data_IF_868090427174
#
_entry.id   IF_868090427174
#
_cell.length_a   1.000
_cell.length_b   1.000
_cell.length_c   1.000
_cell.angle_alpha   90.00
_cell.angle_beta   90.00
_cell.angle_gamma   90.00
#
_symmetry.space_group_name_H-M   'P 1'
#
loop_
_entity.id
_entity.type
_entity.pdbx_description
1 polymer ?
#
# COMPACT_ATOMS: atom_id res chain seq x y z
N UNK A 1 -22.14 5.51 -7.98
CA UNK A 1 -23.32 4.36 -8.33
C UNK A 1 -22.54 3.43 -8.65
N UNK A 2 -22.70 1.87 -8.62
CA UNK A 2 -22.21 1.33 -9.84
C UNK A 2 -22.60 1.49 -11.77
N UNK A 3 -23.98 2.23 -11.11
CA UNK A 3 -24.35 2.83 -12.75
C UNK A 3 -23.45 4.08 -13.25
N UNK A 4 -22.36 4.34 -12.63
CA UNK A 4 -21.82 5.56 -13.18
C UNK A 4 -20.46 5.28 -13.88
N UNK A 5 -20.33 3.58 -13.34
CA UNK A 5 -18.66 2.96 -14.01
C UNK A 5 -18.65 3.37 -15.11
N UNK A 6 -19.17 3.51 -16.30
CA UNK A 6 -18.54 3.36 -17.74
C UNK A 6 -18.52 4.75 -18.15
N UNK A 7 -19.18 5.94 -17.14
CA UNK A 7 -19.25 7.03 -17.88
C UNK A 7 -17.60 7.60 -17.06
N UNK A 8 -17.75 7.06 -15.82
CA UNK A 8 -16.60 7.40 -15.17
C UNK A 8 -15.36 6.92 -15.21
N UNK A 9 -15.10 5.60 -16.29
CA UNK A 9 -14.15 4.87 -16.75
C UNK A 9 -13.59 5.47 -18.61
N UNK A 10 -14.63 6.23 -18.93
CA UNK A 10 -14.80 6.66 -19.86
C UNK A 10 -13.86 8.49 -19.70
N UNK A 11 -13.96 8.58 -18.94
CA UNK A 11 -13.78 9.93 -17.99
C UNK A 11 -12.07 9.90 -17.61
N UNK A 12 -12.21 9.24 -17.32
CA UNK A 12 -10.33 8.98 -16.40
C UNK A 12 -9.66 8.13 -17.82
N UNK A 13 -10.43 7.62 -19.08
CA UNK A 13 -9.17 7.33 -20.08
C UNK A 13 -8.87 8.67 -20.62
N UNK A 14 -10.16 9.31 -21.02
CA UNK A 14 -10.05 10.89 -21.99
C UNK A 14 -9.16 11.85 -20.66
N UNK A 15 -9.01 11.83 -19.21
CA UNK A 15 -8.15 12.07 -18.37
C UNK A 15 -6.34 12.01 -18.66
N UNK A 16 -6.19 10.42 -18.60
CA UNK A 16 -5.53 9.84 -18.80
C UNK A 16 -4.76 10.62 -20.29
N UNK A 17 -5.77 10.47 -21.43
CA UNK A 17 -5.27 11.37 -22.38
C UNK A 17 -4.65 12.60 -22.63
N UNK A 18 -4.98 13.16 -21.89
CA UNK A 18 -4.69 14.41 -21.70
C UNK A 18 -3.66 14.83 -21.12
N UNK A 19 -3.09 13.86 -20.12
CA UNK A 19 -1.85 13.40 -19.43
C UNK A 19 -0.66 13.07 -20.09
N UNK A 20 -1.27 12.93 -21.41
CA UNK A 20 0.12 12.57 -22.67
C UNK A 20 -0.05 10.77 -22.81
N UNK A 21 -0.88 10.37 -22.45
CA UNK A 21 -1.03 8.53 -22.57
C UNK A 21 -1.61 8.74 -23.97
N UNK A 22 -1.22 7.31 -24.67
CA UNK A 22 -2.30 7.05 -25.58
C UNK A 22 -3.64 7.27 -25.75
N UNK A 23 -4.32 7.56 -26.71
CA UNK A 23 -5.72 7.21 -26.20
C UNK A 23 -6.15 6.13 -26.56
N UNK A 24 -7.43 5.79 -25.60
CA UNK A 24 -7.78 4.01 -25.42
C UNK A 24 -9.22 4.08 -25.24
N UNK A 25 -9.55 3.32 -25.89
CA UNK A 25 -10.69 2.95 -26.44
C UNK A 25 -11.42 1.25 -24.81
N UNK A 26 -12.30 1.38 -24.62
CA UNK A 26 -12.63 0.58 -23.44
C UNK A 26 -13.98 -0.59 -23.89
N UNK A 27 -13.67 -1.82 -24.21
CA UNK A 27 -14.82 -2.58 -24.80
C UNK A 27 -16.02 -2.79 -23.91
N UNK A 28 -17.23 -3.10 -24.09
CA UNK A 28 -18.18 -3.13 -23.26
C UNK A 28 -18.22 -4.79 -22.58
N UNK A 29 -17.03 -5.70 -22.77
CA UNK A 29 -16.96 -7.10 -21.76
C UNK A 29 -15.92 -6.49 -20.69
N UNK A 30 -15.28 -5.47 -20.59
CA UNK A 30 -14.47 -4.73 -20.05
C UNK A 30 -15.21 -3.81 -18.81
N UNK A 31 -16.28 -3.56 -19.37
CA UNK A 31 -17.20 -2.26 -18.83
C UNK A 31 -17.49 -3.06 -17.62
N UNK A 32 -18.23 -3.90 -18.21
CA UNK A 32 -19.37 -5.42 -17.47
C UNK A 32 -18.25 -5.78 -16.25
N UNK A 33 -17.29 -6.59 -16.83
CA UNK A 33 -16.12 -6.57 -15.87
C UNK A 33 -16.44 -5.87 -14.66
N UNK A 34 -15.84 -4.47 -14.65
CA UNK A 34 -16.10 -3.12 -13.76
C UNK A 34 -17.16 -2.94 -12.80
N UNK A 35 -17.98 -3.14 -13.44
CA UNK A 35 -19.52 -3.47 -13.21
C UNK A 35 -19.73 -4.14 -11.79
N UNK A 36 -19.44 -5.46 -12.49
CA UNK A 36 -19.30 -6.70 -11.23
C UNK A 36 -18.37 -6.81 -10.06
N UNK A 37 -17.11 -5.68 -10.40
CA UNK A 37 -16.28 -5.49 -8.76
C UNK A 37 -16.30 -4.69 -7.96
N UNK A 38 -16.34 -5.58 -6.46
CA UNK A 38 -16.00 -4.48 -5.78
C UNK A 38 -14.94 -3.48 -5.50
N UNK A 39 -15.03 -1.99 -5.56
CA UNK A 39 -14.11 -0.86 -5.07
C UNK A 39 -13.59 -0.48 -3.99
N UNK A 40 -12.83 -0.80 -3.03
CA UNK A 40 -12.52 -0.65 -1.80
C UNK A 40 -11.60 0.61 -1.65
N UNK A 41 -12.42 1.65 -1.64
CA UNK A 41 -11.29 2.93 -2.01
C UNK A 41 -12.18 4.09 -3.24
N UNK A 42 -13.27 3.52 -3.41
CA UNK A 42 -14.26 4.39 -4.44
C UNK A 42 -13.38 4.95 -6.02
N UNK A 43 -13.88 5.55 -6.38
CA UNK A 43 -13.42 6.37 -7.74
C UNK A 43 -11.82 6.36 -7.78
N UNK A 44 -11.16 6.50 -7.03
CA UNK A 44 -9.88 6.72 -6.93
C UNK A 44 -9.15 5.32 -7.60
N UNK A 45 -9.42 4.12 -6.72
CA UNK A 45 -9.38 2.55 -7.48
C UNK A 45 -9.36 2.42 -9.01
N UNK A 46 -10.78 2.79 -8.91
CA UNK A 46 -11.16 2.81 -11.01
C UNK A 46 -9.98 3.80 -11.74
N UNK A 47 -9.35 5.01 -11.00
CA UNK A 47 -9.09 5.53 -11.58
C UNK A 47 -7.71 5.34 -12.05
N UNK A 48 -7.12 5.04 -11.07
CA UNK A 48 -5.92 4.29 -10.84
C UNK A 48 -5.50 3.03 -11.95
N UNK A 49 -6.37 2.17 -12.52
CA UNK A 49 -6.79 1.13 -13.08
C UNK A 49 -6.91 1.44 -14.28
N UNK A 50 -7.73 2.39 -14.59
CA UNK A 50 -7.53 3.11 -15.82
C UNK A 50 -6.32 3.67 -16.78
N UNK A 51 -5.94 4.34 -15.44
CA UNK A 51 -4.19 4.88 -16.17
C UNK A 51 -3.30 4.25 -16.21
N UNK A 52 -3.34 2.86 -15.24
CA UNK A 52 -2.51 1.85 -15.85
C UNK A 52 -2.77 1.21 -16.99
N UNK A 53 -3.93 0.65 -17.63
CA UNK A 53 -4.29 0.27 -18.46
C UNK A 53 -4.39 1.35 -19.54
N UNK A 54 -3.82 2.70 -19.71
CA UNK A 54 -3.78 3.38 -20.68
C UNK A 54 -2.26 3.56 -20.78
N UNK A 55 -1.60 3.27 -19.91
CA UNK A 55 -0.41 3.13 -20.22
C UNK A 55 0.67 1.83 -20.12
N UNK A 56 -0.18 0.60 -20.16
CA UNK A 56 -0.07 -0.62 -20.41
C UNK A 56 -0.22 -1.50 -21.37
N UNK A 57 -1.58 -0.88 -22.19
CA UNK A 57 -2.13 -1.33 -22.86
C UNK A 57 -1.66 -0.91 -24.06
N UNK A 58 -0.68 -1.94 -25.39
CA UNK A 58 -0.50 -1.43 -26.66
C UNK A 58 -1.24 -1.21 -27.32
N UNK A 59 -2.15 -1.72 -27.50
CA UNK A 59 -3.28 -1.40 -28.73
C UNK A 59 -4.04 -0.40 -28.32
N UNK A 60 -4.88 0.23 -28.78
CA UNK A 60 -5.76 1.49 -28.85
C UNK A 60 -7.37 0.58 -28.25
N UNK A 61 -7.13 -0.64 -27.72
CA UNK A 61 -8.48 -1.02 -27.14
C UNK A 61 -8.37 -2.06 -26.12
N UNK A 62 -8.94 -1.52 -24.84
CA UNK A 62 -8.61 -2.10 -23.68
C UNK A 62 -10.46 -3.16 -23.41
N UNK A 63 -9.52 -4.36 -24.21
CA UNK A 63 -10.30 -5.73 -23.71
C UNK A 63 -10.64 -6.24 -21.91
N UNK A 64 -11.67 -7.13 -22.15
CA UNK A 64 -11.77 -8.16 -20.65
C UNK A 64 -10.65 -8.33 -20.27
N UNK A 65 -10.00 -9.72 -21.06
CA UNK A 65 -8.71 -10.35 -20.50
C UNK A 65 -7.45 -8.97 -20.18
N UNK A 66 -7.55 -7.92 -20.84
CA UNK A 66 -6.58 -7.03 -20.53
C UNK A 66 -7.08 -6.38 -18.93
N UNK A 67 -8.22 -6.32 -18.93
CA UNK A 67 -8.94 -5.88 -17.62
C UNK A 67 -8.86 -7.23 -16.45
N UNK A 68 -9.08 -8.11 -16.59
CA UNK A 68 -8.82 -9.08 -15.55
C UNK A 68 -7.61 -9.51 -15.18
N UNK A 69 -6.59 -9.74 -16.55
CA UNK A 69 -5.32 -9.80 -16.18
C UNK A 69 -4.53 -8.64 -15.37
N UNK A 70 -5.09 -6.99 -15.08
CA UNK A 70 -4.58 -6.14 -14.77
C UNK A 70 -5.40 -6.38 -13.00
N UNK A 71 -6.90 -6.78 -13.01
CA UNK A 71 -7.47 -6.90 -11.41
C UNK A 71 -6.52 -8.22 -10.77
N UNK A 72 -6.27 -9.06 -11.54
CA UNK A 72 -5.10 -10.05 -11.28
C UNK A 72 -4.25 -9.87 -10.34
N UNK A 73 -3.42 -9.21 -11.65
CA UNK A 73 -1.83 -8.47 -12.04
C UNK A 73 -1.81 -7.83 -10.28
N UNK A 74 -3.28 -6.80 -9.95
CA UNK A 74 -2.58 -6.22 -8.46
C UNK A 74 -2.29 -7.07 -7.46
N UNK A 75 -0.82 -6.55 -7.20
CA UNK A 75 -0.34 -6.72 -5.64
C UNK A 75 -1.53 -6.62 -4.76
N UNK A 76 -2.08 -7.12 -4.43
CA UNK A 76 -3.56 -6.80 -3.48
C UNK A 76 -2.96 -6.36 -2.25
N UNK A 77 -2.46 -5.44 -2.19
CA UNK A 77 -2.31 -4.57 -0.68
C UNK A 77 -4.05 -4.76 -0.23
N UNK A 78 -4.70 -4.33 -0.58
CA UNK A 78 -5.89 -4.58 -0.40
C UNK A 78 -7.25 -6.01 0.28
N UNK A 79 -6.55 -6.87 -1.06
CA UNK A 79 -6.86 -8.15 -0.52
C UNK A 79 -5.60 -9.34 0.03
N UNK A 80 -5.03 -8.66 0.83
CA UNK A 80 -4.54 -9.18 1.58
C UNK A 80 -4.41 -8.67 2.81
N UNK A 81 -5.21 -7.83 3.06
CA UNK A 81 -5.61 -7.18 4.15
C UNK A 81 -7.02 -7.24 4.12
N UNK A 82 -7.64 -7.83 2.93
CA UNK A 82 -9.00 -8.35 3.39
C UNK A 82 -9.34 -9.90 3.48
N UNK A 83 -8.22 -10.77 2.72
CA UNK A 83 -8.11 -12.12 3.38
C UNK A 83 -7.54 -12.44 4.85
N UNK A 84 -7.21 -11.04 5.40
CA UNK A 84 -6.80 -11.00 6.14
C UNK A 84 -7.92 -10.27 7.38
N UNK A 85 -8.96 -11.13 7.81
CA UNK A 85 -10.30 -10.56 7.81
C UNK A 85 -10.67 -10.57 9.43
N UNK A 86 -9.46 -9.69 10.06
CA UNK A 86 -9.50 -9.54 11.57
C UNK A 86 -7.95 -10.06 12.20
N UNK A 87 -6.89 -10.18 11.48
CA UNK A 87 -5.98 -10.20 12.21
C UNK A 87 -4.92 -8.70 12.28
N UNK A 88 -5.31 -8.01 13.33
CA UNK A 88 -4.96 -6.69 13.96
C UNK A 88 -3.17 -7.96 14.19
N UNK A 89 -2.87 -5.93 13.88
CA UNK A 89 -0.96 -6.04 14.00
C UNK A 89 -1.11 -7.13 15.77
N UNK A 90 -1.87 -6.99 16.70
CA UNK A 90 -1.71 -7.64 17.98
C UNK A 90 -1.87 -9.33 17.69
N UNK A 91 -2.59 -9.54 16.65
CA UNK A 91 -2.96 -11.40 16.38
C UNK A 91 -1.47 -11.59 15.39
N UNK A 92 -0.87 -10.92 14.40
CA UNK A 92 0.14 -10.91 13.87
C UNK A 92 1.25 -10.93 14.59
N UNK A 93 1.62 -10.18 15.99
CA UNK A 93 2.52 -10.13 16.82
C UNK A 93 2.48 -11.70 17.54
N UNK A 94 1.44 -11.38 17.99
CA UNK A 94 0.74 -12.85 18.46
C UNK A 94 1.01 -14.05 18.62
N UNK A 95 0.64 -14.71 16.67
CA UNK A 95 1.24 -15.62 16.36
C UNK A 95 2.52 -15.65 15.90
N UNK A 96 3.63 -14.43 15.71
CA UNK A 96 4.98 -14.41 15.62
C UNK A 96 5.65 -15.05 16.77
N UNK A 97 5.05 -14.73 18.24
CA UNK A 97 5.31 -14.64 19.18
C UNK A 97 5.10 -15.96 19.51
N UNK A 98 4.20 -16.80 19.53
CA UNK A 98 3.82 -18.24 19.84
C UNK A 98 5.07 -19.23 19.04
N UNK A 99 5.17 -19.13 17.29
CA UNK A 99 6.26 -19.79 16.82
C UNK A 99 7.88 -19.75 17.53
N UNK A 100 7.97 -18.28 17.61
CA UNK A 100 9.08 -18.09 17.89
C UNK A 100 9.21 -18.52 19.44
N UNK A 101 8.40 -18.67 20.59
CA UNK A 101 8.43 -19.69 21.83
C UNK A 101 8.64 -21.19 21.40
N UNK A 102 7.63 -21.46 20.56
CA UNK A 102 7.71 -23.31 20.22
C UNK A 102 9.21 -23.04 19.41
N UNK A 103 9.60 -22.42 18.79
CA UNK A 103 11.03 -22.86 18.00
C UNK A 103 12.31 -23.22 19.31
N UNK A 104 11.96 -22.85 20.65
CA UNK A 104 12.96 -23.22 21.71
C UNK A 104 12.50 -24.11 22.54
N UNK A 105 10.98 -24.89 22.44
CA UNK A 105 10.95 -26.38 22.88
C UNK A 105 10.44 -25.78 24.28
N UNK A 106 11.09 -26.62 25.28
CA UNK A 106 11.01 -26.37 26.66
C UNK A 106 11.72 -25.31 27.20
N UNK A 107 13.03 -24.71 26.58
CA UNK A 107 13.64 -23.75 27.11
C UNK A 107 13.09 -22.25 26.55
N UNK A 108 13.30 -21.42 27.44
CA UNK A 108 12.84 -19.51 27.25
C UNK A 108 14.08 -19.19 26.25
N UNK A 109 13.33 -18.10 25.32
CA UNK A 109 14.13 -17.25 24.71
C UNK A 109 15.13 -16.18 25.84
N UNK A 110 16.64 -16.23 24.78
CA UNK A 110 17.71 -15.72 25.81
C UNK A 110 16.65 -14.31 26.34
N UNK A 111 17.68 -13.72 26.87
CA UNK A 111 17.30 -12.75 27.87
C UNK A 111 16.88 -11.07 26.87
N UNK A 112 16.70 -10.10 27.08
CA UNK A 112 16.45 -9.36 25.88
C UNK A 112 15.16 -8.96 25.41
N UNK A 113 14.17 -10.13 25.18
CA UNK A 113 13.35 -10.29 24.47
C UNK A 113 12.23 -8.65 24.34
N UNK A 114 12.28 -8.18 25.31
CA UNK A 114 11.42 -6.86 25.02
C UNK A 114 12.45 -6.02 24.03
N UNK A 115 13.30 -5.67 24.43
CA UNK A 115 13.80 -5.13 23.47
C UNK A 115 13.92 -5.37 22.02
N UNK A 116 14.56 -6.68 21.49
CA UNK A 116 14.65 -7.10 19.86
C UNK A 116 13.46 -6.93 19.73
N UNK A 117 12.19 -7.21 20.05
CA UNK A 117 10.90 -7.55 19.49
C UNK A 117 10.63 -5.76 19.40
N UNK A 118 10.63 -4.68 20.12
CA UNK A 118 10.45 -3.23 19.83
C UNK A 118 11.56 -3.04 18.87
N UNK A 119 12.79 -3.34 18.77
CA UNK A 119 13.36 -2.32 17.95
C UNK A 119 12.97 -3.06 16.48
N UNK A 120 12.28 -4.81 16.49
CA UNK A 120 11.58 -4.99 14.98
C UNK A 120 10.32 -4.20 14.64
N UNK A 121 9.44 -3.59 15.64
CA UNK A 121 8.29 -3.03 15.27
C UNK A 121 8.63 -1.82 15.32
N UNK A 122 9.42 -0.99 15.97
CA UNK A 122 9.62 0.78 16.49
C UNK A 122 10.61 0.49 14.59
N UNK A 123 11.34 0.19 14.19
CA UNK A 123 12.20 0.70 13.01
C UNK A 123 10.87 0.87 11.71
N UNK A 124 10.72 -0.31 11.21
CA UNK A 124 9.45 -0.14 9.90
C UNK A 124 8.69 0.72 10.27
N UNK A 125 7.87 1.04 11.61
CA UNK A 125 7.09 2.41 11.76
C UNK A 125 7.80 3.89 11.52
N UNK A 126 8.62 3.61 12.15
CA UNK A 126 9.52 4.93 12.20
C UNK A 126 10.05 5.26 10.72
N UNK A 127 10.32 4.53 9.73
CA UNK A 127 10.76 4.69 8.65
C UNK A 127 9.95 5.05 7.64
N UNK A 128 9.04 4.55 7.89
CA UNK A 128 7.64 4.68 6.99
C UNK A 128 7.22 6.18 7.64
N UNK A 129 6.61 6.31 8.35
CA UNK A 129 6.49 7.63 9.23
C UNK A 129 7.58 8.81 8.49
N UNK A 130 8.89 8.72 8.49
CA UNK A 130 9.85 9.87 7.91
C UNK A 130 9.66 9.56 6.63
N UNK A 131 9.43 8.52 5.88
CA UNK A 131 9.15 8.39 4.32
C UNK A 131 8.10 9.15 3.78
N UNK A 132 6.90 9.13 4.47
CA UNK A 132 5.48 9.92 4.48
C UNK A 132 5.59 11.37 4.60
N UNK A 133 6.73 11.88 5.55
CA UNK A 133 6.81 13.01 6.36
C UNK A 133 7.79 13.58 5.17
N UNK A 134 9.00 12.85 3.98
CA UNK A 134 9.50 13.49 3.67
C UNK A 134 11.18 13.55 4.28
N UNK A 135 11.19 13.03 5.56
CA UNK A 135 12.01 13.10 6.40
C UNK A 135 11.62 14.46 7.12
N UNK A 136 10.66 15.12 7.53
CA UNK A 136 10.32 15.63 8.42
C UNK A 136 10.19 15.51 10.13
N UNK A 137 11.15 15.36 10.70
CA UNK A 137 11.45 14.91 11.97
C UNK A 137 10.42 15.42 12.97
N UNK A 138 9.73 16.65 12.66
CA UNK A 138 9.03 17.10 13.64
C UNK A 138 7.64 16.67 13.34
N UNK A 139 7.21 16.89 12.14
CA UNK A 139 5.53 15.97 11.36
C UNK A 139 5.76 14.81 11.69
N UNK A 140 7.33 13.87 12.07
CA UNK A 140 6.59 11.96 12.05
C UNK A 140 6.76 12.23 13.57
N UNK A 141 7.31 12.92 14.41
CA UNK A 141 7.32 12.83 16.11
C UNK A 141 6.07 13.34 16.20
N UNK A 142 4.85 14.46 15.46
CA UNK A 142 3.47 14.60 16.20
C UNK A 142 2.82 13.95 15.71
N UNK A 143 3.05 13.07 13.73
CA UNK A 143 1.89 12.31 13.80
C UNK A 143 2.85 10.35 14.52
N UNK A 144 3.62 10.47 15.10
CA UNK A 144 3.75 9.27 16.24
C UNK A 144 3.25 9.45 17.65
N UNK A 145 2.99 10.70 17.64
CA UNK A 145 2.36 11.34 19.70
C UNK A 145 3.69 10.89 19.94
N UNK A 146 5.27 10.99 19.65
CA UNK A 146 6.05 11.22 20.31
C UNK A 146 6.82 12.68 20.50
N UNK A 147 7.58 12.83 21.79
CA UNK A 147 8.33 14.13 21.71
C UNK A 147 9.62 13.71 20.57
N UNK A 148 9.62 14.77 19.92
CA UNK A 148 10.84 15.38 18.75
C UNK A 148 12.37 14.83 18.95
N UNK A 149 12.61 14.90 20.51
CA UNK A 149 14.02 14.22 21.32
C UNK A 149 14.02 12.72 21.34
N UNK A 150 12.97 12.27 21.66
CA UNK A 150 12.81 10.75 22.08
C UNK A 150 12.89 9.70 20.30
N UNK A 151 11.96 10.72 19.08
CA UNK A 151 12.01 10.68 17.90
C UNK A 151 13.35 10.23 17.65
N UNK A 152 14.25 11.29 17.63
CA UNK A 152 15.42 11.76 17.32
C UNK A 152 16.85 10.58 18.05
N UNK A 153 16.38 10.18 19.23
CA UNK A 153 17.09 9.34 20.41
C UNK A 153 17.15 7.69 19.57
N UNK A 154 15.62 7.81 19.32
CA UNK A 154 14.66 6.15 18.81
C UNK A 154 15.58 6.32 16.78
N UNK A 155 15.76 6.96 15.90
CA UNK A 155 16.62 7.03 14.77
C UNK A 155 18.24 6.68 14.79
N UNK A 156 18.27 7.15 15.78
CA UNK A 156 20.02 7.26 16.30
C UNK A 156 20.50 5.29 16.94
N UNK A 157 19.22 5.27 17.93
CA UNK A 157 19.63 4.00 18.81
C UNK A 157 19.22 2.62 17.55
N UNK A 158 18.14 3.06 16.04
CA UNK A 158 17.67 1.87 15.28
C UNK A 158 18.69 2.64 14.22
N UNK A 159 19.81 3.07 13.66
CA UNK A 159 20.45 3.44 12.52
C UNK A 159 19.76 3.59 10.97
N UNK A 160 18.54 4.10 11.82
CA UNK A 160 17.60 4.57 10.42
C UNK A 160 18.04 5.64 9.73
N UNK A 161 18.63 5.51 8.35
CA UNK A 161 19.10 6.74 7.30
C UNK A 161 17.80 8.06 6.82
N UNK A 162 17.95 8.95 7.63
CA UNK A 162 16.89 10.20 7.02
C UNK A 162 17.17 10.91 6.08
N UNK A 163 17.12 10.45 5.13
CA UNK A 163 17.10 10.79 3.50
C UNK A 163 16.12 11.81 3.67
N UNK A 164 16.50 13.39 3.76
CA UNK A 164 15.89 14.56 3.25
C UNK A 164 15.43 14.49 2.07
N UNK A 165 14.28 14.07 1.45
CA UNK A 165 14.68 13.98 -0.02
C UNK A 165 14.69 14.95 -0.75
N UNK A 166 16.15 14.90 -1.38
CA UNK A 166 15.87 16.17 -2.74
C UNK A 166 14.35 16.06 -3.45
N UNK A 167 13.89 17.47 -3.55
CA UNK A 167 13.37 17.49 -4.92
C UNK A 167 13.53 16.32 -6.25
N UNK A 168 12.21 15.39 -6.12
CA UNK A 168 12.03 14.56 -7.26
C UNK A 168 11.94 15.92 -8.20
N UNK A 169 12.34 16.02 -9.12
CA UNK A 169 12.57 17.35 -10.64
C UNK A 169 12.09 16.15 -11.77
#
# INVERSE_FOLDING_TARGET
RVEDIPDLARAFLRRAEAEGLPRKAITAKAIDLLRGQSWPGNVRELENLMRRLAALCADDTIDAAMVEQELAARPSSAAEVARDGGATLSTAVESHLRRYFALHGDALPPPGLYERILREIELPLIALTLSATRGNQLKAADLLGLNRNTLRKRIRDLDIPVTRGKKLM
#
